data_IF_877120465720
#
_entry.id   IF_877120465720
#
_cell.length_a   1.000
_cell.length_b   1.000
_cell.length_c   1.000
_cell.angle_alpha   90.00
_cell.angle_beta   90.00
_cell.angle_gamma   90.00
#
_symmetry.space_group_name_H-M   'P 1'
#
loop_
_entity.id
_entity.type
_entity.pdbx_description
1 polymer ?
#
# COMPACT_ATOMS: atom_id res chain seq x y z
N UNK A 1 -35.38 -33.08 19.67
CA UNK A 1 -34.98 -32.24 18.55
C UNK A 1 -34.86 -30.71 18.82
N UNK A 2 -33.48 -30.43 19.06
CA UNK A 2 -33.41 -29.51 19.93
C UNK A 2 -33.99 -28.13 19.20
N UNK A 3 -34.94 -26.88 19.13
CA UNK A 3 -35.26 -25.85 18.33
C UNK A 3 -34.54 -24.98 18.91
N UNK A 4 -33.37 -24.11 17.94
CA UNK A 4 -32.37 -23.30 18.46
C UNK A 4 -33.15 -22.20 18.14
N UNK A 5 -33.82 -21.27 19.80
CA UNK A 5 -34.01 -20.52 19.78
C UNK A 5 -32.70 -19.25 19.48
N UNK A 6 -33.22 -18.23 18.41
CA UNK A 6 -32.59 -17.21 18.75
C UNK A 6 -32.90 -16.48 19.15
N UNK A 7 -31.90 -15.98 20.22
CA UNK A 7 -32.21 -14.93 21.20
C UNK A 7 -31.42 -13.19 20.95
N UNK A 8 -32.35 -12.50 20.76
CA UNK A 8 -31.27 -11.30 20.01
C UNK A 8 -31.44 -10.21 21.02
N UNK A 9 -30.39 -9.51 21.32
CA UNK A 9 -29.88 -8.80 22.11
C UNK A 9 -30.00 -7.56 21.51
N UNK A 10 -30.77 -6.55 22.27
CA UNK A 10 -30.74 -5.15 21.52
C UNK A 10 -32.31 -4.45 21.47
N UNK A 11 -32.15 -3.49 20.82
CA UNK A 11 -33.80 -2.43 21.28
C UNK A 11 -34.60 -2.86 19.05
N UNK A 12 -34.37 -3.82 19.08
CA UNK A 12 -35.10 -4.52 17.88
C UNK A 12 -36.11 -4.34 17.17
N UNK A 13 -36.71 -3.08 16.45
CA UNK A 13 -38.25 -2.85 15.82
C UNK A 13 -38.41 -3.88 14.81
N UNK A 14 -40.10 -3.75 14.95
CA UNK A 14 -40.63 -4.57 14.49
C UNK A 14 -40.58 -4.82 12.74
N UNK A 15 -39.95 -4.26 12.27
CA UNK A 15 -39.04 -4.08 10.77
C UNK A 15 -37.99 -5.08 10.42
N UNK A 16 -37.45 -4.99 11.73
CA UNK A 16 -35.90 -5.78 11.91
C UNK A 16 -36.14 -7.50 12.15
N UNK A 17 -37.48 -7.52 12.25
CA UNK A 17 -38.00 -8.68 13.04
C UNK A 17 -38.36 -9.05 11.48
N UNK A 18 -39.13 -8.52 10.98
CA UNK A 18 -39.99 -8.73 9.51
C UNK A 18 -39.26 -8.91 8.29
N UNK A 19 -38.07 -8.02 8.16
CA UNK A 19 -36.77 -8.46 7.41
C UNK A 19 -36.00 -9.64 7.54
N UNK A 20 -35.74 -10.21 9.04
CA UNK A 20 -35.75 -11.45 9.37
C UNK A 20 -35.93 -12.38 8.83
N UNK A 21 -38.06 -12.56 8.93
CA UNK A 21 -38.49 -13.88 8.55
C UNK A 21 -38.63 -13.77 6.85
N UNK A 22 -38.56 -12.74 6.32
CA UNK A 22 -39.23 -12.41 4.88
C UNK A 22 -37.54 -13.56 4.27
N UNK A 23 -36.59 -14.19 4.98
CA UNK A 23 -35.56 -14.87 4.69
C UNK A 23 -35.78 -16.52 4.72
N UNK A 24 -37.19 -16.70 5.58
CA UNK A 24 -37.42 -17.69 6.12
C UNK A 24 -38.65 -18.57 5.06
N UNK A 25 -39.09 -17.70 4.25
CA UNK A 25 -40.74 -18.32 3.36
C UNK A 25 -40.43 -18.11 2.06
N UNK A 26 -39.25 -18.39 1.82
CA UNK A 26 -38.58 -18.65 0.71
C UNK A 26 -37.77 -20.16 0.31
N UNK A 27 -37.39 -20.88 1.57
CA UNK A 27 -36.57 -22.26 1.47
C UNK A 27 -37.72 -23.27 1.48
N UNK A 28 -38.59 -23.42 0.18
CA UNK A 28 -38.29 -24.57 0.23
C UNK A 28 -37.38 -24.87 -1.07
N UNK A 29 -36.70 -25.81 -0.19
CA UNK A 29 -35.51 -26.68 -1.06
C UNK A 29 -35.59 -27.80 -1.85
N UNK A 30 -35.95 -28.09 -2.98
CA UNK A 30 -36.31 -29.74 -3.81
C UNK A 30 -34.79 -29.25 -4.26
N UNK A 31 -34.21 -30.78 -3.84
CA UNK A 31 -32.67 -31.23 -4.05
C UNK A 31 -32.74 -31.03 -5.90
N UNK A 32 -31.15 -31.01 -5.58
CA UNK A 32 -30.92 -30.69 -7.66
C UNK A 32 -31.13 -30.07 -8.15
N UNK A 33 -30.51 -29.19 -8.69
CA UNK A 33 -29.66 -28.73 -9.32
C UNK A 33 -29.10 -27.43 -9.62
N UNK A 34 -27.74 -27.05 -9.94
CA UNK A 34 -26.71 -26.51 -10.84
C UNK A 34 -26.75 -24.86 -9.37
N UNK A 35 -25.71 -24.97 -8.87
CA UNK A 35 -25.63 -23.61 -8.74
C UNK A 35 -24.84 -22.10 -9.12
N UNK A 36 -25.97 -21.62 -9.46
CA UNK A 36 -25.67 -20.23 -9.78
C UNK A 36 -25.24 -19.26 -9.01
N UNK A 37 -24.02 -19.45 -8.56
CA UNK A 37 -23.37 -18.39 -7.52
C UNK A 37 -22.88 -17.71 -8.01
N UNK A 38 -23.68 -16.91 -7.95
CA UNK A 38 -23.58 -15.13 -8.87
C UNK A 38 -22.79 -14.15 -7.89
N UNK A 39 -21.37 -14.84 -8.01
CA UNK A 39 -20.65 -13.76 -6.83
C UNK A 39 -20.07 -12.47 -7.93
N UNK A 40 -20.40 -11.51 -7.67
CA UNK A 40 -19.85 -10.35 -7.73
C UNK A 40 -18.53 -10.39 -7.47
N UNK A 41 -17.75 -11.13 -8.32
CA UNK A 41 -16.06 -11.57 -8.91
C UNK A 41 -15.93 -10.04 -8.71
N UNK A 42 -16.16 -9.15 -7.90
CA UNK A 42 -15.08 -7.78 -8.53
C UNK A 42 -14.17 -7.93 -9.01
N UNK A 43 -13.25 -8.12 -10.34
CA UNK A 43 -12.03 -7.82 -10.69
C UNK A 43 -12.13 -6.52 -10.83
N UNK A 44 -11.72 -5.69 -9.49
CA UNK A 44 -11.12 -4.80 -8.55
C UNK A 44 -9.77 -4.89 -9.21
N UNK A 45 -8.99 -5.09 -10.31
CA UNK A 45 -7.71 -5.35 -10.69
C UNK A 45 -7.74 -3.28 -9.99
N UNK A 46 -7.52 -3.43 -8.55
CA UNK A 46 -6.33 -2.26 -8.52
C UNK A 46 -4.97 -2.17 -9.38
N UNK A 47 -5.38 -1.09 -9.74
CA UNK A 47 -4.21 -1.30 -11.27
C UNK A 47 -3.06 -1.43 -10.61
N UNK A 48 -1.72 -2.57 -10.56
CA UNK A 48 -0.76 -2.34 -9.90
C UNK A 48 -0.01 -1.46 -9.97
N UNK A 49 0.24 -1.00 -8.22
CA UNK A 49 0.54 0.39 -8.36
C UNK A 49 2.02 0.94 -9.04
N UNK A 50 2.42 1.86 -10.09
CA UNK A 50 3.19 1.95 -11.09
C UNK A 50 4.41 2.43 -10.27
N UNK A 51 5.20 1.29 -9.95
CA UNK A 51 6.68 0.78 -9.37
C UNK A 51 7.77 2.15 -9.77
N UNK A 52 7.08 2.39 -11.24
CA UNK A 52 8.69 3.10 -11.97
C UNK A 52 8.18 4.92 -11.40
N UNK A 53 6.66 4.90 -11.78
CA UNK A 53 6.43 6.63 -11.11
C UNK A 53 6.35 6.72 -9.61
N UNK A 54 6.45 5.58 -8.84
CA UNK A 54 7.03 6.11 -7.61
C UNK A 54 8.14 6.15 -7.26
N UNK A 55 9.47 5.45 -7.84
CA UNK A 55 10.90 5.70 -7.97
C UNK A 55 10.89 6.63 -8.42
N UNK A 56 10.56 7.43 -9.31
CA UNK A 56 10.79 8.53 -9.93
C UNK A 56 10.67 9.84 -9.23
N UNK A 57 9.18 9.91 -7.89
CA UNK A 57 8.89 10.26 -7.26
C UNK A 57 9.71 10.71 -6.04
N UNK A 58 10.45 9.41 -5.55
CA UNK A 58 11.34 8.92 -4.51
C UNK A 58 12.42 9.79 -4.88
N UNK A 59 13.38 10.01 -6.75
CA UNK A 59 14.65 10.10 -6.68
C UNK A 59 14.14 12.14 -6.64
N UNK A 60 12.94 12.39 -7.08
CA UNK A 60 12.53 14.05 -6.95
C UNK A 60 12.77 14.46 -5.33
N UNK A 61 12.51 13.89 -4.34
CA UNK A 61 12.53 14.36 -3.01
C UNK A 61 13.95 13.73 -2.46
N UNK A 62 14.35 13.11 -2.84
CA UNK A 62 15.89 13.04 -2.68
C UNK A 62 16.83 14.54 -3.22
N UNK A 63 16.50 14.35 -4.79
CA UNK A 63 17.37 15.72 -5.19
C UNK A 63 16.61 16.74 -4.29
N UNK A 64 15.32 16.92 -3.73
CA UNK A 64 14.98 18.32 -3.25
C UNK A 64 16.11 18.02 -1.76
N UNK A 65 16.10 16.86 -1.15
CA UNK A 65 16.61 16.56 -0.11
C UNK A 65 18.65 17.01 -0.53
N UNK A 66 18.91 16.54 -1.57
CA UNK A 66 20.38 16.84 -1.53
C UNK A 66 21.12 18.62 -1.63
N UNK A 67 20.01 18.96 -2.40
CA UNK A 67 19.85 20.61 -2.70
C UNK A 67 19.68 21.27 -1.60
N UNK A 68 18.33 20.98 -0.86
CA UNK A 68 18.36 22.08 0.43
C UNK A 68 19.64 21.07 1.78
N UNK A 69 20.36 20.43 1.48
CA UNK A 69 21.73 20.10 2.24
C UNK A 69 22.59 20.64 1.82
N UNK A 70 22.68 21.54 0.50
CA UNK A 70 23.58 22.41 -0.15
C UNK A 70 24.71 21.25 -0.76
N UNK A 71 24.84 20.50 -0.95
CA UNK A 71 25.44 19.30 -1.98
C UNK A 71 24.83 19.29 -3.24
N UNK A 72 26.42 18.85 -3.66
CA UNK A 72 26.45 18.48 -5.17
C UNK A 72 26.23 17.35 -5.83
N UNK A 73 25.49 17.06 -6.89
CA UNK A 73 25.97 15.25 -7.37
C UNK A 73 27.05 15.29 -8.25
N UNK A 74 27.49 14.68 -8.14
CA UNK A 74 29.33 14.21 -8.80
C UNK A 74 28.34 14.30 -10.59
N UNK A 75 28.83 14.74 -11.49
CA UNK A 75 28.61 14.32 -12.88
C UNK A 75 28.21 12.64 -13.16
N UNK A 76 29.05 11.94 -12.47
CA UNK A 76 29.20 10.32 -13.26
C UNK A 76 27.98 9.48 -12.38
N UNK A 77 27.65 10.06 -11.22
CA UNK A 77 26.42 9.48 -10.37
C UNK A 77 24.84 10.07 -10.49
N UNK A 78 24.30 10.16 -11.53
CA UNK A 78 22.23 10.40 -11.51
C UNK A 78 22.14 10.36 -10.54
N UNK A 79 21.23 10.82 -10.15
CA UNK A 79 20.22 10.45 -8.96
C UNK A 79 19.11 9.25 -9.07
N UNK A 80 19.08 8.70 -10.06
CA UNK A 80 18.50 7.35 -9.97
C UNK A 80 19.69 5.97 -9.36
N UNK A 81 20.67 6.14 -9.84
CA UNK A 81 21.71 5.42 -9.87
C UNK A 81 22.03 5.71 -8.34
N UNK A 82 22.06 6.46 -7.98
CA UNK A 82 22.63 6.89 -6.49
C UNK A 82 20.99 6.13 -5.40
N UNK A 83 19.65 5.97 -6.08
CA UNK A 83 18.71 5.78 -5.14
C UNK A 83 18.79 4.70 -4.79
N UNK A 84 19.26 3.91 -6.52
CA UNK A 84 19.28 2.37 -6.66
C UNK A 84 20.62 1.97 -5.32
N UNK A 85 21.71 2.56 -5.56
CA UNK A 85 22.71 2.07 -4.48
C UNK A 85 22.33 2.16 -3.08
N UNK A 86 21.75 3.30 -2.51
CA UNK A 86 21.56 3.42 -0.56
C UNK A 86 20.58 2.26 -0.94
N UNK A 87 19.37 2.00 -1.12
CA UNK A 87 18.48 1.22 -1.25
C UNK A 87 18.50 -0.71 -1.74
N UNK A 88 19.67 -0.36 -2.52
CA UNK A 88 20.53 -1.97 -3.05
C UNK A 88 19.14 -2.67 -3.70
N UNK A 89 18.98 -3.96 -3.73
CA UNK A 89 18.25 -4.91 -3.98
C UNK A 89 16.88 -4.61 -3.62
N UNK A 90 16.98 -4.83 -2.58
CA UNK A 90 15.75 -3.94 -1.76
C UNK A 90 14.31 -2.95 -2.38
N UNK A 91 15.13 -2.75 -3.20
CA UNK A 91 14.16 -1.01 -3.88
C UNK A 91 13.72 -1.89 -4.94
N UNK A 92 13.16 -2.77 -4.92
CA UNK A 92 12.37 -3.74 -6.30
C UNK A 92 11.19 -4.29 -5.11
N UNK A 93 10.99 -4.01 -4.23
CA UNK A 93 10.03 -4.69 -3.24
C UNK A 93 8.71 -3.50 -3.36
N UNK A 94 7.62 -3.05 -3.56
CA UNK A 94 6.54 -2.33 -3.47
C UNK A 94 6.55 -1.57 -2.06
N UNK A 95 6.50 -2.34 -1.29
CA UNK A 95 6.31 -2.16 0.59
C UNK A 95 7.49 -1.50 0.86
N UNK A 96 8.57 -1.57 0.25
CA UNK A 96 9.74 -1.25 0.93
C UNK A 96 9.90 0.61 0.21
N UNK A 97 9.54 0.87 -1.18
CA UNK A 97 9.43 1.80 -1.63
C UNK A 97 8.14 2.80 -1.08
N UNK A 98 7.26 2.40 -1.27
CA UNK A 98 6.20 3.27 -0.22
C UNK A 98 6.59 3.86 1.08
N UNK A 99 7.07 2.33 1.73
CA UNK A 99 7.70 3.42 2.89
C UNK A 99 8.85 4.29 3.00
N UNK A 100 9.69 4.15 2.23
CA UNK A 100 10.69 4.56 1.54
C UNK A 100 10.40 6.65 1.10
N UNK A 101 9.20 6.24 0.48
CA UNK A 101 8.61 7.25 0.18
C UNK A 101 7.81 8.41 1.57
N UNK A 102 7.36 7.68 1.90
CA UNK A 102 6.25 8.21 2.95
C UNK A 102 7.30 8.94 3.71
N UNK A 103 8.16 8.16 4.32
CA UNK A 103 9.50 8.39 5.28
C UNK A 103 9.95 9.91 4.46
N UNK A 104 10.43 9.69 3.30
CA UNK A 104 11.13 11.10 2.55
C UNK A 104 10.01 12.35 2.71
N UNK A 105 8.73 11.96 2.38
CA UNK A 105 7.91 13.20 2.17
C UNK A 105 7.82 13.67 3.74
N UNK A 106 7.75 12.88 4.41
CA UNK A 106 7.22 13.60 5.98
C UNK A 106 8.73 14.10 7.11
N UNK A 107 9.79 13.26 6.53
CA UNK A 107 10.88 13.60 7.04
C UNK A 107 11.89 14.25 6.55
N UNK A 108 11.71 14.44 5.39
CA UNK A 108 13.05 15.53 4.35
C UNK A 108 14.17 14.74 4.78
N UNK A 109 14.98 16.06 4.90
CA UNK A 109 16.34 15.67 5.43
C UNK A 109 16.54 14.61 6.01
N UNK A 110 16.00 14.47 7.41
CA UNK A 110 16.02 13.69 8.55
C UNK A 110 15.15 12.39 8.29
N UNK A 111 14.87 11.66 7.31
CA UNK A 111 14.39 10.28 6.62
C UNK A 111 15.76 10.19 6.71
N UNK A 112 15.32 9.06 6.79
CA UNK A 112 16.79 7.54 7.02
C UNK A 112 17.60 7.57 5.69
N UNK A 113 16.36 7.18 4.58
CA UNK A 113 17.17 7.44 3.36
C UNK A 113 17.72 8.29 3.01
N UNK A 114 17.02 9.99 2.96
CA UNK A 114 18.47 11.03 2.78
C UNK A 114 19.71 10.94 3.81
N UNK A 115 19.18 10.82 4.81
CA UNK A 115 21.04 10.62 5.43
C UNK A 115 21.42 10.19 4.94
N UNK A 116 21.13 8.74 4.68
CA UNK A 116 22.37 7.70 4.14
C UNK A 116 22.70 7.95 2.56
N UNK A 117 21.71 8.78 1.42
CA UNK A 117 21.88 9.58 0.74
C UNK A 117 23.24 10.32 0.92
N UNK A 118 22.88 11.39 1.87
CA UNK A 118 23.99 11.93 2.00
C UNK A 118 25.40 12.02 2.40
N UNK A 119 25.08 10.63 3.45
CA UNK A 119 26.33 9.99 4.18
C UNK A 119 27.26 9.53 2.71
N UNK A 120 26.66 8.73 1.99
CA UNK A 120 27.23 8.31 0.57
C UNK A 120 27.46 9.35 -0.48
N UNK A 121 27.18 10.42 -0.33
CA UNK A 121 27.64 11.38 -1.13
C UNK A 121 28.64 12.12 -0.65
N UNK A 122 29.00 12.02 0.36
CA UNK A 122 30.19 12.24 1.58
C UNK A 122 31.36 11.34 1.20
N UNK A 123 30.84 10.18 1.60
CA UNK A 123 31.97 9.40 1.04
C UNK A 123 32.38 9.32 -0.15
N UNK A 124 31.55 9.46 -1.55
CA UNK A 124 32.33 9.47 -2.71
C UNK A 124 32.81 10.62 -2.74
N UNK A 125 32.74 11.74 -2.68
CA UNK A 125 33.20 12.88 -2.39
C UNK A 125 34.60 13.13 -1.83
N UNK A 126 34.49 12.41 -0.56
CA UNK A 126 35.80 12.38 -0.03
C UNK A 126 37.00 11.67 -0.51
N UNK A 127 36.50 10.92 -1.90
CA UNK A 127 37.53 9.65 -2.11
C UNK A 127 37.91 10.14 -3.70
N UNK A 128 37.65 11.67 -3.80
CA UNK A 128 37.68 12.68 -5.34
C UNK A 128 38.81 13.48 -4.39
#
# INVERSE_FOLDING_TARGET
MLEGAIVLYGNATSEDIEFMQEDKNSFSFPSEASSTSSSTLSDAQSAAPDLDLLFNQICEEYYRCVHEAGKVLPPEWPMPDLVRAIMGDGALQHGFLTDAYYDVLLCGTRSWGCEELLNFLDLINYVY
#
